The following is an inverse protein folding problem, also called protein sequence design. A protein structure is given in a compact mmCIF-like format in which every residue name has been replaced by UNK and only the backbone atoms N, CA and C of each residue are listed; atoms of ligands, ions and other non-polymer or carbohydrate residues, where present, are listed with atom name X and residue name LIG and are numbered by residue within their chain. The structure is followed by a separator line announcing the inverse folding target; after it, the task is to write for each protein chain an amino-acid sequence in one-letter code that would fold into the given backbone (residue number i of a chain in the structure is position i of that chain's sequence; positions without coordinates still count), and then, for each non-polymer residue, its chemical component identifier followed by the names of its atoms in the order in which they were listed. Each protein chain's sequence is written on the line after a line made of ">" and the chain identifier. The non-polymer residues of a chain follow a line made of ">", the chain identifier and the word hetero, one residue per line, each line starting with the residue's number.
data_IF_176667245943
#
_entry.id   IF_176667245943
#
_cell.length_a   1.000
_cell.length_b   1.000
_cell.length_c   1.000
_cell.angle_alpha   90.00
_cell.angle_beta   90.00
_cell.angle_gamma   90.00
#
_symmetry.space_group_name_H-M   'P 1'
#
loop_
_entity.id
_entity.type
_entity.pdbx_description
1 polymer ?
#
# COMPACT_ATOMS: atom_id res chain seq x y z
N UNK A 1 -58.23 -0.69 40.55
CA UNK A 1 -57.43 -0.53 39.46
C UNK A 1 -56.01 -1.28 39.59
N UNK A 2 -55.64 -2.39 38.95
CA UNK A 2 -54.21 -3.24 39.55
C UNK A 2 -52.91 -2.12 38.47
N UNK A 3 -51.86 -2.76 39.52
CA UNK A 3 -50.63 -2.55 38.47
C UNK A 3 -50.37 -3.30 37.73
N UNK A 4 -49.80 -2.68 36.81
CA UNK A 4 -49.37 -3.29 35.40
C UNK A 4 -48.19 -4.26 35.56
N UNK A 5 -47.98 -5.26 35.37
CA UNK A 5 -46.52 -6.01 35.10
C UNK A 5 -46.21 -5.96 33.46
N UNK A 6 -45.10 -5.46 33.67
CA UNK A 6 -43.84 -5.02 32.41
C UNK A 6 -42.94 -5.96 32.33
N UNK A 7 -42.46 -7.47 32.20
CA UNK A 7 -41.75 -8.37 31.63
C UNK A 7 -41.44 -8.17 30.84
N UNK A 8 -40.01 -7.63 30.22
CA UNK A 8 -39.05 -7.67 29.06
C UNK A 8 -37.63 -8.07 29.43
N UNK A 9 -37.02 -9.31 29.15
CA UNK A 9 -35.54 -9.65 29.36
C UNK A 9 -34.80 -8.84 27.89
N UNK A 10 -34.16 -7.77 27.92
CA UNK A 10 -32.96 -7.88 27.00
C UNK A 10 -31.75 -8.65 26.56
N UNK A 11 -31.77 -10.06 27.45
CA UNK A 11 -31.09 -10.87 26.96
C UNK A 11 -30.75 -11.19 25.55
N UNK A 12 -31.45 -11.26 25.27
CA UNK A 12 -31.19 -11.51 23.39
C UNK A 12 -30.42 -10.12 22.38
N UNK A 13 -30.43 -9.21 22.68
CA UNK A 13 -29.73 -8.79 21.33
C UNK A 13 -28.31 -8.85 21.30
N UNK A 14 -27.44 -9.29 22.85
CA UNK A 14 -25.94 -9.23 22.41
C UNK A 14 -25.49 -10.48 22.07
N UNK A 15 -26.59 -11.53 22.08
CA UNK A 15 -25.78 -12.97 21.35
C UNK A 15 -26.01 -13.35 20.06
N UNK A 16 -26.65 -12.35 19.12
CA UNK A 16 -26.31 -12.29 18.18
C UNK A 16 -25.52 -11.64 17.17
N UNK A 17 -25.02 -10.69 18.13
CA UNK A 17 -23.60 -9.56 17.85
C UNK A 17 -22.52 -10.36 17.94
N UNK A 18 -21.85 -11.38 19.19
CA UNK A 18 -21.06 -12.13 19.76
C UNK A 18 -20.91 -13.30 18.19
N UNK A 19 -22.43 -13.91 18.25
CA UNK A 19 -22.34 -15.28 16.98
C UNK A 19 -21.87 -14.59 15.79
N UNK A 20 -21.99 -13.34 14.79
CA UNK A 20 -21.43 -12.88 13.83
C UNK A 20 -20.34 -12.76 14.32
N UNK A 21 -19.65 -12.45 15.23
CA UNK A 21 -17.97 -12.24 15.41
C UNK A 21 -17.67 -13.30 15.63
N UNK A 22 -17.81 -14.06 16.45
CA UNK A 22 -17.60 -15.81 16.80
C UNK A 22 -17.17 -16.42 15.22
N UNK A 23 -18.69 -16.35 14.22
CA UNK A 23 -18.52 -17.06 12.62
C UNK A 23 -17.38 -16.28 11.85
N UNK A 24 -16.90 -14.74 12.18
CA UNK A 24 -15.82 -14.40 11.63
C UNK A 24 -14.65 -14.84 12.14
N UNK A 25 -14.46 -14.75 13.21
CA UNK A 25 -13.02 -15.23 13.98
C UNK A 25 -12.68 -16.65 13.84
N UNK A 26 -14.40 -18.05 13.55
CA UNK A 26 -13.94 -19.40 13.11
C UNK A 26 -13.26 -19.82 11.73
N UNK A 27 -13.22 -18.39 10.76
CA UNK A 27 -12.58 -19.06 9.65
C UNK A 27 -11.08 -18.43 9.96
N UNK A 28 -10.49 -18.28 11.09
CA UNK A 28 -9.15 -17.64 11.08
C UNK A 28 -8.69 -18.81 11.67
N UNK A 29 -8.43 -19.94 11.65
CA UNK A 29 -7.82 -21.08 11.94
C UNK A 29 -6.46 -21.12 11.38
N UNK A 30 -5.63 -20.59 12.13
CA UNK A 30 -4.10 -21.01 11.15
C UNK A 30 -3.58 -20.75 9.96
N UNK A 31 -4.48 -20.12 9.43
CA UNK A 31 -4.03 -19.77 7.24
C UNK A 31 -4.56 -18.53 7.25
N UNK A 32 -3.65 -18.05 5.86
CA UNK A 32 -3.90 -16.95 5.38
C UNK A 32 -5.26 -17.22 4.84
N UNK A 33 -5.62 -15.75 3.90
CA UNK A 33 -6.60 -15.95 3.17
C UNK A 33 -6.01 -15.94 1.48
N UNK A 34 -7.36 -16.52 0.83
CA UNK A 34 -7.00 -16.49 -0.75
C UNK A 34 -7.15 -14.63 -1.06
N UNK A 35 -6.25 -14.61 -1.94
CA UNK A 35 -6.24 -13.12 -2.78
C UNK A 35 -6.25 -13.50 -4.17
N UNK A 36 -6.89 -12.88 -5.18
CA UNK A 36 -6.09 -12.39 -6.74
C UNK A 36 -4.90 -11.40 -6.70
N UNK A 37 -3.83 -11.94 -7.11
CA UNK A 37 -3.28 -10.55 -7.61
C UNK A 37 -2.28 -10.53 -8.83
N UNK A 38 -1.92 -9.96 -9.49
CA UNK A 38 -0.62 -10.07 -10.74
C UNK A 38 0.58 -10.43 -9.94
N UNK A 39 0.69 -11.58 -11.15
CA UNK A 39 2.57 -12.26 -11.23
C UNK A 39 3.34 -11.93 -11.90
N UNK A 40 4.61 -11.75 -11.77
CA UNK A 40 5.46 -12.10 -12.54
C UNK A 40 6.06 -13.16 -12.34
N UNK A 41 6.39 -14.07 -13.28
CA UNK A 41 7.47 -15.61 -13.26
C UNK A 41 8.30 -15.40 -13.72
N UNK A 42 8.44 -14.86 -14.78
CA UNK A 42 9.91 -15.39 -15.47
C UNK A 42 9.67 -13.21 -16.85
N UNK A 43 11.01 -12.82 -15.87
CA UNK A 43 11.58 -11.83 -17.23
C UNK A 43 10.81 -11.99 -18.20
N UNK A 44 10.51 -10.70 -19.20
CA UNK A 44 10.06 -11.13 -20.45
C UNK A 44 8.46 -11.54 -20.62
N UNK A 45 8.60 -12.64 -19.94
CA UNK A 45 7.02 -13.13 -20.55
C UNK A 45 5.02 -12.17 -19.78
N UNK A 46 4.36 -12.51 -20.40
CA UNK A 46 3.46 -11.83 -20.01
C UNK A 46 2.89 -12.64 -18.25
N UNK A 47 2.52 -11.15 -17.87
CA UNK A 47 2.19 -11.09 -16.29
C UNK A 47 0.68 -12.20 -16.03
N UNK A 48 0.63 -12.95 -15.09
CA UNK A 48 -0.59 -13.70 -14.63
C UNK A 48 -1.65 -13.18 -13.94
N UNK A 49 -3.10 -13.72 -13.95
CA UNK A 49 -3.71 -13.31 -12.58
C UNK A 49 -3.97 -14.41 -11.97
N UNK A 50 -3.85 -14.48 -11.05
CA UNK A 50 -3.88 -15.61 -10.27
C UNK A 50 -4.10 -15.83 -8.47
N UNK A 51 -4.81 -17.10 -8.10
CA UNK A 51 -5.22 -16.83 -7.18
C UNK A 51 -3.69 -17.50 -5.94
N UNK A 52 -3.35 -16.49 -4.79
CA UNK A 52 -2.84 -16.79 -3.69
C UNK A 52 -2.85 -16.72 -2.80
N UNK A 53 -1.80 -17.47 -1.67
CA UNK A 53 -2.39 -17.04 -0.01
C UNK A 53 -1.66 -16.00 0.01
N UNK A 54 -2.23 -15.25 0.85
CA UNK A 54 -1.75 -14.02 1.96
C UNK A 54 -2.08 -14.09 3.32
N UNK A 55 -0.69 -14.29 4.20
CA UNK A 55 -0.79 -14.65 5.42
C UNK A 55 -0.96 -13.63 6.63
N UNK A 56 -1.84 -13.35 7.24
CA UNK A 56 -1.94 -12.55 8.51
C UNK A 56 -0.50 -11.59 8.62
N UNK A 57 -0.96 -10.22 8.94
CA UNK A 57 -0.41 -9.13 9.36
C UNK A 57 0.64 -9.48 10.55
N UNK A 58 1.64 -8.94 10.75
CA UNK A 58 2.44 -9.81 11.61
C UNK A 58 3.03 -8.40 12.73
N UNK A 59 4.00 -8.49 13.60
CA UNK A 59 3.88 -6.77 14.13
C UNK A 59 4.71 -5.46 13.65
N UNK A 60 3.96 -4.78 13.80
CA UNK A 60 4.21 -3.32 12.43
C UNK A 60 3.84 -3.31 11.35
N UNK A 61 2.55 -4.71 11.11
CA UNK A 61 2.06 -4.74 9.94
C UNK A 61 0.85 -4.38 9.76
N UNK A 62 0.32 -4.37 8.57
CA UNK A 62 -1.04 -3.79 8.78
C UNK A 62 -1.55 -5.38 6.94
N UNK A 63 -3.28 -5.12 7.22
CA UNK A 63 -3.96 -5.59 6.23
C UNK A 63 -4.56 -4.48 5.31
N UNK A 64 -4.41 -4.00 4.24
CA UNK A 64 -4.79 -3.38 3.47
C UNK A 64 -5.86 -4.23 1.76
N UNK A 65 -7.37 -3.75 2.55
CA UNK A 65 -8.02 -4.05 1.04
C UNK A 65 -7.90 -3.39 -0.04
N UNK A 66 -7.38 -3.02 -1.29
CA UNK A 66 -6.92 -2.71 -2.49
C UNK A 66 -8.26 -1.66 -3.22
N UNK A 67 -8.17 -0.62 -3.40
CA UNK A 67 -9.46 -0.13 -3.54
C UNK A 67 -9.07 0.20 -5.16
N UNK A 68 -7.96 1.27 -5.04
CA UNK A 68 -7.34 1.18 -6.84
C UNK A 68 -6.12 0.71 -6.71
N UNK A 69 -4.85 0.74 -7.55
CA UNK A 69 -3.89 0.68 -7.80
C UNK A 69 -3.38 1.09 -9.06
N UNK A 70 -2.34 1.84 -9.37
CA UNK A 70 -1.49 3.15 -10.37
C UNK A 70 -0.94 1.36 -11.53
N UNK A 71 -0.93 1.69 -12.32
CA UNK A 71 -0.02 1.21 -13.45
C UNK A 71 1.60 1.93 -13.84
N UNK A 72 1.99 2.04 -13.58
CA UNK A 72 3.40 2.84 -13.25
C UNK A 72 4.48 2.11 -14.87
N UNK A 73 5.20 2.77 -15.36
CA UNK A 73 6.35 2.89 -16.49
C UNK A 73 7.65 1.72 -15.60
N UNK A 74 7.55 1.69 -14.43
CA UNK A 74 8.23 1.50 -13.66
C UNK A 74 8.16 -0.23 -13.14
N UNK A 75 6.64 -0.68 -13.46
CA UNK A 75 6.52 -2.17 -13.31
C UNK A 75 6.53 -2.69 -14.51
N UNK A 76 6.46 -2.28 -15.82
CA UNK A 76 6.89 -2.51 -17.21
C UNK A 76 8.32 -2.34 -17.31
N UNK A 77 9.22 -1.80 -16.53
CA UNK A 77 10.75 -2.12 -16.89
C UNK A 77 10.96 -2.98 -15.85
N UNK A 78 10.09 -3.69 -14.57
CA UNK A 78 10.36 -5.15 -14.02
C UNK A 78 10.25 -6.05 -14.76
N UNK A 79 8.80 -6.05 -15.83
CA UNK A 79 8.47 -6.89 -16.23
C UNK A 79 9.36 -7.30 -17.88
N UNK A 80 10.09 -6.19 -18.11
CA UNK A 80 11.08 -5.83 -19.49
C UNK A 80 12.50 -6.19 -19.23
N UNK A 81 13.16 -6.59 -17.66
CA UNK A 81 14.01 -6.53 -16.88
C UNK A 81 15.15 -5.52 -17.03
N UNK A 82 14.56 -4.55 -17.49
CA UNK A 82 15.25 -3.06 -17.38
C UNK A 82 15.52 -2.51 -16.36
N UNK A 83 14.58 -2.96 -15.27
CA UNK A 83 14.96 -2.65 -13.71
C UNK A 83 14.47 -4.49 -13.06
N UNK A 84 15.66 -4.44 -11.88
CA UNK A 84 15.79 -5.82 -11.08
C UNK A 84 14.03 -6.34 -10.56
N UNK A 85 13.66 -6.65 -10.17
CA UNK A 85 12.62 -7.48 -8.76
C UNK A 85 13.32 -9.00 -8.95
N UNK A 86 12.90 -9.41 -7.78
CA UNK A 86 12.90 -10.76 -7.46
C UNK A 86 12.04 -11.24 -7.70
N UNK A 87 11.98 -12.38 -8.10
CA UNK A 87 10.80 -13.01 -8.90
C UNK A 87 10.82 -14.61 -8.33
N UNK A 88 9.93 -15.37 -8.58
CA UNK A 88 8.15 -14.82 -8.92
C UNK A 88 8.12 -13.73 -7.95
N UNK A 89 7.22 -12.47 -8.58
CA UNK A 89 6.74 -11.69 -7.28
C UNK A 89 5.63 -11.26 -8.07
N UNK A 90 4.79 -10.61 -6.85
CA UNK A 90 3.82 -9.69 -7.11
C UNK A 90 3.75 -8.45 -7.42
N UNK A 91 3.25 -7.76 -8.57
CA UNK A 91 4.27 -6.42 -9.16
C UNK A 91 3.24 -5.33 -8.25
N UNK A 92 3.59 -4.01 -8.97
CA UNK A 92 3.05 -2.88 -8.05
C UNK A 92 3.42 -2.04 -7.28
N UNK A 93 3.32 -0.71 -7.69
CA UNK A 93 3.66 0.23 -6.40
C UNK A 93 3.19 1.39 -6.37
N UNK A 94 2.31 1.22 -6.88
CA UNK A 94 1.08 2.75 -6.78
C UNK A 94 0.02 1.81 -6.25
N UNK A 95 -0.60 2.48 -5.20
CA UNK A 95 -2.14 2.14 -5.18
C UNK A 95 -2.26 2.70 -3.72
N UNK A 96 -3.60 2.32 -3.29
CA UNK A 96 -4.61 3.03 -2.28
C UNK A 96 -6.04 2.34 -1.94
N UNK A 97 -6.37 2.23 -0.76
CA UNK A 97 -6.96 1.61 -0.23
C UNK A 97 -7.28 1.55 1.42
N UNK A 98 -8.09 0.63 2.26
CA UNK A 98 -8.38 0.95 3.50
C UNK A 98 -8.06 -0.55 4.33
N UNK A 99 -7.45 0.02 5.24
CA UNK A 99 -6.80 -0.66 6.31
C UNK A 99 -7.93 -2.01 7.16
N UNK A 100 -7.72 -2.98 6.41
CA UNK A 100 -8.93 -4.00 7.65
C UNK A 100 -8.59 -4.85 8.90
N UNK A 101 -7.15 -4.93 8.61
CA UNK A 101 -6.68 -5.91 10.02
C UNK A 101 -5.38 -5.03 10.30
N UNK A 102 -4.93 -4.82 11.47
CA UNK A 102 -3.71 -4.83 11.79
C UNK A 102 -2.96 -6.01 12.60
N UNK A 103 -1.64 -6.02 12.93
CA UNK A 103 -1.02 -6.75 13.55
C UNK A 103 -0.55 -6.08 14.92
N UNK A 104 0.26 -7.03 16.04
CA UNK A 104 0.71 -6.15 16.83
C UNK A 104 1.89 -5.05 17.06
N UNK A 105 1.53 -4.20 17.65
CA UNK A 105 2.45 -3.11 17.59
C UNK A 105 2.56 -1.77 16.83
N UNK A 106 1.15 -1.70 15.77
CA UNK A 106 0.67 -0.84 15.13
C UNK A 106 0.31 0.42 15.90
N UNK A 107 0.54 1.30 15.34
CA UNK A 107 0.39 2.88 16.21
C UNK A 107 0.03 3.77 15.42
N UNK A 108 0.30 3.73 13.97
CA UNK A 108 0.24 5.07 12.56
C UNK A 108 -1.48 5.34 12.35
N UNK A 109 -2.16 3.81 12.38
CA UNK A 109 -3.31 3.78 11.63
C UNK A 109 -4.19 2.47 12.41
N UNK A 110 -5.24 2.88 12.10
CA UNK A 110 -6.27 1.35 12.41
C UNK A 110 -7.53 1.44 11.34
N UNK A 111 -8.07 -0.10 11.64
CA UNK A 111 -8.75 -0.80 11.01
C UNK A 111 -10.05 0.44 10.71
N UNK A 112 -10.16 0.78 9.29
CA UNK A 112 -10.97 1.90 8.96
C UNK A 112 -10.59 2.63 8.29
N UNK A 113 -9.09 2.84 8.81
CA UNK A 113 -8.38 4.18 7.64
C UNK A 113 -8.34 3.89 6.31
N UNK A 114 -8.74 5.15 5.80
CA UNK A 114 -8.19 5.12 4.15
C UNK A 114 -6.93 5.51 3.89
N UNK A 115 -5.85 4.91 3.45
CA UNK A 115 -4.40 4.85 2.96
C UNK A 115 -4.35 5.23 1.44
N UNK A 116 -3.07 6.15 1.18
CA UNK A 116 -2.59 5.93 0.14
C UNK A 116 -1.02 5.19 0.56
N UNK A 117 -0.71 4.57 -0.03
CA UNK A 117 0.86 3.31 -0.14
C UNK A 117 2.01 4.17 -0.66
N UNK A 118 3.05 3.93 0.19
CA UNK A 118 3.88 4.56 -0.46
C UNK A 118 5.31 3.27 -0.30
N UNK A 119 5.76 2.94 -1.56
CA UNK A 119 7.08 2.39 -1.61
C UNK A 119 8.26 2.69 -1.29
N UNK A 120 8.27 3.68 -0.71
CA UNK A 120 9.62 4.50 0.26
C UNK A 120 9.28 4.94 1.87
N UNK A 121 9.24 3.84 2.61
CA UNK A 121 8.38 3.93 4.04
C UNK A 121 9.86 4.38 4.44
N UNK A 122 9.98 5.78 5.43
CA UNK A 122 10.60 6.58 6.47
C UNK A 122 10.79 5.81 7.61
N UNK A 123 12.09 5.50 8.09
CA UNK A 123 12.12 5.00 9.49
C UNK A 123 12.11 6.04 11.10
N UNK A 124 12.32 7.04 10.28
CA UNK A 124 12.05 8.72 11.12
C UNK A 124 13.43 8.63 12.10
N UNK A 125 14.56 7.63 12.36
CA UNK A 125 15.18 7.54 12.80
C UNK A 125 16.98 7.40 12.24
N UNK A 126 16.58 7.41 11.02
CA UNK A 126 17.81 6.90 10.34
C UNK A 126 18.87 8.11 9.87
N UNK A 127 19.98 8.76 9.77
CA UNK A 127 20.67 9.70 8.92
C UNK A 127 19.86 10.98 8.41
N UNK A 128 19.50 10.73 7.44
CA UNK A 128 18.43 11.05 6.54
C UNK A 128 17.29 11.70 7.10
N UNK A 129 16.60 10.74 7.94
CA UNK A 129 15.23 10.61 8.17
C UNK A 129 15.14 11.85 9.52
N UNK A 130 16.21 12.35 10.07
CA UNK A 130 16.50 13.09 11.19
C UNK A 130 16.40 14.57 10.46
N UNK A 131 17.03 14.38 9.48
CA UNK A 131 17.26 15.75 8.51
C UNK A 131 15.84 16.38 7.73
N UNK A 132 14.87 15.42 8.13
CA UNK A 132 13.78 16.19 7.14
C UNK A 132 14.25 15.10 5.50
N UNK A 133 14.61 14.49 4.91
CA UNK A 133 15.39 13.61 3.99
C UNK A 133 14.61 12.70 3.99
N UNK A 134 13.60 12.51 4.16
CA UNK A 134 12.35 11.25 4.12
C UNK A 134 12.57 10.41 3.07
N UNK A 135 13.04 10.93 2.10
CA UNK A 135 12.91 10.16 0.62
C UNK A 135 14.20 9.71 0.59
N UNK A 136 15.24 9.79 1.04
CA UNK A 136 16.32 9.45 1.40
C UNK A 136 17.05 8.99 2.27
N UNK A 137 15.77 8.02 2.68
CA UNK A 137 15.51 6.89 3.97
C UNK A 137 16.49 5.61 4.17
N UNK A 138 17.52 5.68 4.49
CA UNK A 138 18.51 4.39 4.32
C UNK A 138 17.82 2.76 4.38
N UNK A 139 17.30 2.91 5.55
CA UNK A 139 16.84 1.53 5.44
C UNK A 139 15.32 1.22 4.64
N UNK A 140 14.76 2.53 3.67
CA UNK A 140 13.78 1.91 3.09
C UNK A 140 14.26 1.79 1.96
N UNK A 141 15.37 2.27 1.27
CA UNK A 141 15.89 2.36 -0.26
C UNK A 141 16.60 0.57 -0.35
N UNK A 142 17.02 0.63 0.80
CA UNK A 142 17.53 -0.96 1.42
C UNK A 142 16.71 -2.20 0.75
N UNK A 143 15.86 -1.73 1.17
CA UNK A 143 14.45 -2.78 1.30
C UNK A 143 13.69 -3.20 0.24
N UNK A 144 13.63 -1.93 -0.14
CA UNK A 144 12.88 -2.09 -1.70
C UNK A 144 12.80 -2.85 -2.39
N UNK A 145 14.06 -3.55 -2.79
CA UNK A 145 14.58 -4.73 -3.96
C UNK A 145 14.86 -5.46 -3.26
N UNK A 146 14.61 -6.41 -2.17
CA UNK A 146 14.96 -7.24 -1.31
C UNK A 146 13.82 -8.50 -1.39
N UNK A 147 12.99 -8.15 -2.48
CA UNK A 147 11.69 -9.36 -2.19
C UNK A 147 11.00 -9.56 -0.95
N UNK A 148 10.60 -8.89 0.12
CA UNK A 148 10.88 -9.11 1.30
C UNK A 148 10.18 -7.64 2.01
N UNK A 149 9.47 -7.81 3.23
CA UNK A 149 8.84 -7.08 4.09
C UNK A 149 10.33 -7.40 4.81
N UNK A 150 9.67 -5.99 6.31
CA UNK A 150 10.63 -5.48 7.33
C UNK A 150 11.46 -6.67 8.07
N UNK A 151 11.02 -8.07 8.05
CA UNK A 151 11.26 -9.09 8.63
C UNK A 151 12.23 -10.15 8.05
N UNK A 152 12.27 -9.95 6.56
CA UNK A 152 13.32 -10.97 5.52
C UNK A 152 12.34 -11.60 5.38
N UNK A 153 10.86 -11.61 5.08
CA UNK A 153 10.19 -12.99 4.65
C UNK A 153 8.73 -12.32 4.29
N UNK A 154 8.17 -12.93 3.77
CA UNK A 154 7.23 -12.87 2.60
C UNK A 154 5.68 -13.21 3.27
N UNK A 155 4.65 -12.24 3.13
CA UNK A 155 3.49 -12.86 3.48
C UNK A 155 2.60 -13.53 2.40
N UNK A 156 3.37 -13.89 1.47
CA UNK A 156 2.49 -14.30 -0.07
C UNK A 156 3.32 -15.46 -0.43
N UNK A 157 2.42 -16.57 -0.49
CA UNK A 157 2.91 -17.72 -1.29
C UNK A 157 1.95 -18.28 -2.07
N UNK A 158 2.67 -19.36 -2.71
CA UNK A 158 1.61 -20.25 -3.91
C UNK A 158 1.99 -21.54 -3.37
N UNK A 159 1.17 -22.46 -3.32
CA UNK A 159 1.29 -23.56 -2.66
C UNK A 159 2.59 -24.16 -1.50
N UNK A 160 2.52 -22.88 -0.74
CA UNK A 160 3.72 -23.28 0.54
C UNK A 160 5.09 -22.38 0.26
N UNK A 161 5.37 -21.97 -1.62
CA UNK A 161 5.96 -21.48 -1.50
C UNK A 161 6.42 -19.72 -1.27
N UNK A 162 7.60 -19.27 -1.08
CA UNK A 162 7.07 -17.94 -0.85
C UNK A 162 6.89 -17.13 -2.63
N UNK A 163 6.15 -16.22 -2.71
CA UNK A 163 6.12 -15.29 -3.64
C UNK A 163 6.44 -13.81 -3.25
N UNK A 164 7.61 -13.34 -3.66
CA UNK A 164 8.40 -12.17 -3.69
C UNK A 164 7.57 -10.72 -3.35
N UNK A 165 7.68 -9.88 -2.60
CA UNK A 165 7.30 -8.68 -2.65
C UNK A 165 7.80 -7.75 -3.78
N UNK A 166 6.73 -6.63 -4.67
CA UNK A 166 7.51 -5.80 -5.36
C UNK A 166 7.78 -4.49 -4.22
N UNK A 167 8.56 -3.43 -4.61
CA UNK A 167 8.73 -2.38 -3.70
C UNK A 167 8.07 -2.35 -2.31
N UNK A 168 8.17 -3.58 -1.36
CA UNK A 168 7.39 -4.07 0.10
C UNK A 168 6.08 -3.32 -0.07
N UNK A 169 5.26 -3.61 -1.15
CA UNK A 169 3.93 -3.10 -1.18
C UNK A 169 3.07 -4.31 -2.24
N UNK A 170 3.67 -4.61 -3.47
CA UNK A 170 2.90 -5.83 -4.44
C UNK A 170 1.44 -5.23 -4.85
N UNK A 171 1.27 -3.68 -4.77
CA UNK A 171 -0.28 -3.18 -5.05
C UNK A 171 -1.22 -3.95 -6.18
N UNK A 172 -0.71 -5.01 -6.79
CA UNK A 172 -1.48 -5.59 -8.05
C UNK A 172 -1.99 -7.04 -7.51
N UNK A 173 -2.94 -6.93 -6.20
CA UNK A 173 -3.29 -7.88 -5.74
C UNK A 173 -4.94 -7.12 -5.19
N UNK A 174 -5.84 -7.57 -4.52
CA UNK A 174 -7.32 -7.07 -3.85
C UNK A 174 -6.78 -7.38 -2.76
N UNK A 175 -5.83 -8.00 -1.85
CA UNK A 175 -5.25 -7.59 -0.58
C UNK A 175 -3.79 -7.78 -0.88
N UNK A 176 -3.41 -6.70 0.39
CA UNK A 176 -1.97 -6.86 0.90
C UNK A 176 -1.78 -6.64 2.31
N UNK A 177 -0.35 -7.01 3.09
CA UNK A 177 0.16 -7.03 3.85
C UNK A 177 1.45 -6.23 3.99
N UNK A 178 1.49 -5.19 4.58
CA UNK A 178 2.75 -4.08 4.74
C UNK A 178 3.14 -3.44 5.79
N UNK A 179 4.26 -2.97 6.01
CA UNK A 179 4.22 -1.95 7.05
C UNK A 179 3.66 -0.69 7.29
N UNK A 180 3.02 -0.43 8.87
CA UNK A 180 2.26 0.56 8.74
C UNK A 180 3.13 2.10 8.15
N UNK A 181 4.23 1.67 8.45
CA UNK A 181 5.32 2.69 7.75
C UNK A 181 5.09 3.08 6.13
N UNK A 182 4.89 2.19 5.17
CA UNK A 182 3.86 2.78 3.72
C UNK A 182 2.92 3.14 3.99
N UNK A 183 1.84 3.04 4.86
CA UNK A 183 0.38 3.43 5.18
C UNK A 183 0.65 5.43 4.98
N UNK A 184 0.36 5.88 4.20
CA UNK A 184 -0.31 7.27 4.33
C UNK A 184 -1.80 7.58 4.64
N UNK A 185 -2.32 8.21 5.54
CA UNK A 185 -3.89 7.85 6.13
C UNK A 185 -4.32 9.28 4.63
N UNK A 186 -5.35 9.36 4.07
CA UNK A 186 -5.94 10.21 3.14
C UNK A 186 -7.35 10.19 3.76
N UNK A 187 -7.89 11.26 3.26
CA UNK A 187 -8.97 12.58 3.40
C UNK A 187 -9.97 11.45 3.10
N UNK A 188 -11.73 11.38 3.67
CA UNK A 188 -12.44 10.37 2.92
C UNK A 188 -13.55 10.98 2.16
N UNK A 189 -12.87 12.31 1.59
CA UNK A 189 -13.22 12.85 0.72
C UNK A 189 -12.33 12.20 -0.95
N UNK A 190 -11.53 11.92 -0.67
CA UNK A 190 -10.01 11.51 -1.87
C UNK A 190 -10.73 10.57 -2.58
N UNK A 191 -11.02 10.04 -3.89
CA UNK A 191 -11.05 8.41 -4.19
C UNK A 191 -10.15 8.32 -4.19
N UNK A 192 -9.96 6.47 -4.09
CA UNK A 192 -9.23 5.66 -4.69
C UNK A 192 -7.92 5.99 -5.56
N UNK A 193 -8.82 5.82 -6.32
CA UNK A 193 -7.71 6.14 -7.85
C UNK A 193 -7.42 7.49 -7.88
N UNK A 194 -7.55 8.44 -7.18
CA UNK A 194 -6.82 9.71 -7.09
C UNK A 194 -5.56 9.58 -5.95
N UNK A 195 -5.65 9.32 -5.57
CA UNK A 195 -5.05 8.68 -3.85
C UNK A 195 -3.50 7.38 -4.31
N UNK A 196 -4.04 6.50 -5.16
CA UNK A 196 -3.12 5.39 -5.76
C UNK A 196 -1.82 6.52 -6.43
N UNK A 197 -2.19 7.06 -6.96
CA UNK A 197 -1.17 7.90 -8.25
C UNK A 197 -0.39 8.52 -7.70
N UNK A 198 -0.83 8.97 -5.88
CA UNK A 198 -0.08 10.40 -5.25
C UNK A 198 1.24 9.47 -4.74
N UNK A 199 1.00 7.99 -4.29
CA UNK A 199 2.33 6.54 -3.56
C UNK A 199 3.67 6.82 -4.85
N UNK A 200 3.02 7.40 -6.23
CA UNK A 200 4.16 6.85 -6.76
C UNK A 200 4.64 8.64 -7.96
N UNK A 201 4.15 8.30 -9.24
CA UNK A 201 3.95 9.05 -10.34
C UNK A 201 3.59 10.78 -9.87
N UNK A 202 2.19 11.17 -9.41
CA UNK A 202 2.36 12.39 -8.74
C UNK A 202 3.02 12.82 -7.92
N UNK A 203 3.68 12.26 -7.07
CA UNK A 203 4.60 12.72 -5.76
C UNK A 203 6.08 13.03 -6.37
N UNK A 204 6.55 12.41 -7.29
CA UNK A 204 7.58 12.53 -7.97
C UNK A 204 7.59 13.78 -9.06
N UNK A 205 6.84 13.68 -9.74
CA UNK A 205 6.63 14.71 -10.77
C UNK A 205 6.29 16.07 -9.89
N UNK A 206 5.83 16.46 -9.24
CA UNK A 206 5.26 17.51 -8.31
C UNK A 206 6.36 17.68 -7.62
N UNK A 207 6.81 16.83 -6.58
CA UNK A 207 8.18 17.05 -6.01
C UNK A 207 9.41 17.61 -6.59
N UNK A 208 9.68 16.55 -8.13
CA UNK A 208 10.93 17.28 -9.02
C UNK A 208 10.54 18.86 -9.86
N UNK A 209 9.43 19.26 -9.62
CA UNK A 209 9.37 20.91 -9.91
C UNK A 209 9.31 21.45 -8.47
N UNK A 210 8.85 21.11 -7.42
CA UNK A 210 8.67 22.14 -6.77
C UNK A 210 10.25 22.19 -5.24
N UNK A 211 10.20 20.60 -5.18
CA UNK A 211 11.39 20.89 -4.49
C UNK A 211 13.01 20.88 -4.77
N UNK A 212 12.72 19.98 -6.03
CA UNK A 212 13.97 19.31 -6.88
C UNK A 212 14.89 20.63 -7.58
N UNK A 213 13.84 21.18 -8.24
CA UNK A 213 14.31 22.17 -9.41
C UNK A 213 14.39 23.94 -9.08
N UNK A 214 13.15 23.68 -7.44
CA UNK A 214 13.06 24.71 -6.63
C UNK A 214 12.20 26.36 -7.66
N UNK A 215 11.47 25.58 -8.56
CA UNK A 215 10.79 26.70 -9.55
C UNK A 215 10.07 27.74 -8.77
N UNK A 216 10.18 28.98 -9.31
CA UNK A 216 9.57 30.03 -8.88
C UNK A 216 8.62 30.98 -9.86
N UNK A 217 8.01 31.71 -9.55
CA UNK A 217 7.05 32.77 -10.14
C UNK A 217 7.80 32.91 -11.74
N UNK A 218 7.32 33.12 -12.71
CA UNK A 218 8.35 33.77 -13.75
C UNK A 218 9.15 32.63 -14.38
N UNK A 219 9.73 31.42 -14.10
CA UNK A 219 10.80 30.88 -14.62
C UNK A 219 9.56 29.96 -15.57
N UNK A 220 10.77 30.02 -16.56
CA UNK A 220 10.37 29.00 -18.05
C UNK A 220 10.49 27.65 -17.94
N UNK A 221 9.86 26.93 -18.10
CA UNK A 221 10.35 25.00 -17.67
C UNK A 221 10.20 24.98 -19.58
N UNK A 222 11.05 24.08 -19.22
CA UNK A 222 10.96 22.58 -20.06
C UNK A 222 10.51 21.28 -19.68
N UNK A 223 9.41 20.34 -20.09
CA UNK A 223 9.05 19.16 -19.21
C UNK A 223 9.73 18.10 -20.39
N UNK A 224 10.73 17.15 -20.84
CA UNK A 224 11.22 16.08 -21.33
C UNK A 224 10.03 14.73 -20.78
N UNK A 225 9.21 14.81 -22.05
CA UNK A 225 8.06 13.25 -21.48
C UNK A 225 6.90 13.62 -20.64
N UNK A 226 5.74 13.45 -21.96
CA UNK A 226 4.60 13.46 -21.33
C UNK A 226 3.38 12.39 -20.86
N UNK A 227 4.48 11.35 -20.34
CA UNK A 227 3.19 10.43 -19.40
C UNK A 227 3.14 10.99 -17.86
N UNK A 228 2.89 9.90 -17.40
CA UNK A 228 2.54 10.72 -15.79
C UNK A 228 2.87 11.58 -14.81
N UNK A 229 4.21 11.05 -14.88
CA UNK A 229 5.12 11.10 -13.90
C UNK A 229 5.13 12.90 -14.53
N UNK A 230 5.36 13.14 -15.75
CA UNK A 230 5.71 14.12 -16.86
C UNK A 230 4.58 15.38 -16.73
N UNK A 231 3.49 14.97 -16.50
CA UNK A 231 2.79 15.79 -16.73
C UNK A 231 2.36 16.24 -15.09
N UNK A 232 2.86 15.65 -14.19
CA UNK A 232 2.74 15.99 -12.55
C UNK A 232 3.85 16.72 -12.42
N UNK A 233 4.62 16.97 -12.98
CA UNK A 233 5.51 17.95 -13.05
C UNK A 233 4.85 19.12 -13.51
N UNK A 234 4.04 19.05 -14.96
CA UNK A 234 3.56 20.53 -15.16
C UNK A 234 2.89 21.03 -14.44
N UNK A 235 2.23 20.10 -13.78
CA UNK A 235 0.88 20.56 -12.71
C UNK A 235 2.02 21.20 -11.41
N UNK A 236 2.68 20.37 -11.30
CA UNK A 236 3.53 21.03 -9.96
C UNK A 236 4.56 22.43 -10.65
N UNK A 237 5.12 22.65 -11.27
CA UNK A 237 5.60 23.37 -12.24
C UNK A 237 4.40 25.09 -12.32
N UNK A 238 3.30 24.46 -12.87
CA UNK A 238 2.22 25.55 -12.62
C UNK A 238 1.84 25.83 -11.09
N UNK A 239 1.92 25.24 -9.95
CA UNK A 239 2.37 25.58 -8.70
C UNK A 239 2.96 25.80 -8.13
N UNK A 240 3.81 26.34 -8.80
CA UNK A 240 4.93 27.51 -8.43
C UNK A 240 4.92 28.85 -9.26
N UNK A 241 3.76 28.67 -10.09
CA UNK A 241 4.22 29.68 -10.93
C UNK A 241 4.67 30.11 -11.98
N UNK A 242 5.65 29.41 -12.63
CA UNK A 242 6.42 28.98 -14.12
C UNK A 242 5.33 29.51 -14.86
#
# INVERSE_FOLDING_TARGET
>A
MPPHQGCADDSGRGAISEQRNLLASQRFGFLGMQIRAVTLNTVGEPVQVETLELAQPLSGEVLVAMGAAGICHSDQHAISGHHGAEIPCVLGHEGAGEVVAIGPAVERVRVGDRVALNWIPSCGNCFYCSRNQKHLCSEGLQRIWSGYLQDGTSRISRDGQPIMHYCGISTWADHMVVSEASCQRIPDAVPFEVAALIGCGVATGVGAAVHRAELSEGDSVAVVGAGGVGLSAIMGARMSGA
#
